data_IF_298574708512
#
_entry.id   IF_298574708512
#
_cell.length_a   1.000
_cell.length_b   1.000
_cell.length_c   1.000
_cell.angle_alpha   90.00
_cell.angle_beta   90.00
_cell.angle_gamma   90.00
#
_symmetry.space_group_name_H-M   'P 1'
#
loop_
_entity.id
_entity.type
_entity.pdbx_description
1 polymer ?
#
# COMPACT_ATOMS: atom_id res chain seq x y z
N UNK A 1 27.98 8.86 -8.73
CA UNK A 1 27.39 8.17 -7.58
C UNK A 1 26.57 8.89 -6.70
N UNK A 2 25.11 8.66 -6.60
CA UNK A 2 24.66 9.84 -6.14
C UNK A 2 24.43 9.25 -4.30
N UNK A 3 24.47 9.98 -3.33
CA UNK A 3 24.67 9.57 -2.04
C UNK A 3 23.90 8.67 -1.74
N UNK A 4 23.94 7.77 -0.63
CA UNK A 4 22.81 6.80 -0.10
C UNK A 4 21.99 7.79 0.39
N UNK A 5 20.09 7.42 0.19
CA UNK A 5 19.20 8.32 0.82
C UNK A 5 19.56 8.16 2.53
N UNK A 6 19.20 9.37 2.94
CA UNK A 6 19.30 9.61 4.47
C UNK A 6 17.81 9.16 5.10
N UNK A 7 16.98 9.44 4.69
CA UNK A 7 15.83 8.76 5.15
C UNK A 7 15.24 7.81 5.15
N UNK A 8 15.61 6.78 4.20
CA UNK A 8 14.87 5.60 4.71
C UNK A 8 15.08 4.43 5.47
N UNK A 9 16.31 5.02 6.10
CA UNK A 9 17.06 3.94 7.56
C UNK A 9 16.20 4.47 8.68
N UNK A 10 15.92 5.92 8.76
CA UNK A 10 15.12 6.72 9.51
C UNK A 10 13.78 5.94 9.46
N UNK A 11 13.24 5.63 8.62
CA UNK A 11 11.87 5.56 8.84
C UNK A 11 11.57 4.19 9.38
N UNK A 12 12.55 3.17 8.52
CA UNK A 12 12.68 1.93 8.60
C UNK A 12 12.51 1.31 10.22
N UNK A 13 13.14 2.49 10.85
CA UNK A 13 13.37 2.51 12.61
C UNK A 13 12.46 3.01 13.13
N UNK A 14 10.92 3.51 12.58
CA UNK A 14 10.25 4.10 12.99
C UNK A 14 9.06 3.34 13.96
N UNK A 15 8.80 3.34 15.54
CA UNK A 15 8.17 2.33 15.87
C UNK A 15 7.02 2.21 15.43
N UNK A 16 6.11 3.10 14.67
CA UNK A 16 5.09 2.09 13.72
C UNK A 16 4.94 1.77 12.98
N UNK A 17 6.46 1.29 12.24
CA UNK A 17 6.91 0.00 11.26
C UNK A 17 7.39 -0.85 11.84
N UNK A 18 8.63 -0.61 12.77
CA UNK A 18 9.37 -1.94 13.52
C UNK A 18 8.51 -2.64 14.38
N UNK A 19 7.81 -1.90 15.37
CA UNK A 19 6.90 -3.59 15.73
C UNK A 19 6.24 -4.67 15.30
N UNK A 20 5.18 -4.02 14.39
CA UNK A 20 4.44 -4.81 13.68
C UNK A 20 4.96 -5.16 12.33
N UNK A 21 5.57 -4.78 11.83
CA UNK A 21 5.66 -4.62 9.92
C UNK A 21 4.53 -4.51 9.37
N UNK A 22 3.69 -3.80 10.15
CA UNK A 22 2.02 -4.29 9.09
C UNK A 22 1.28 -2.54 9.16
N UNK A 23 1.63 -2.00 7.89
CA UNK A 23 1.04 -0.78 7.50
C UNK A 23 -0.76 -1.12 7.32
N UNK A 24 -1.63 -0.70 7.55
CA UNK A 24 -3.25 -0.50 7.40
C UNK A 24 -3.30 0.50 5.90
N UNK A 25 -3.46 -0.68 5.23
CA UNK A 25 -4.11 -0.24 3.63
C UNK A 25 -5.72 0.25 3.76
N UNK A 26 -5.61 1.23 3.71
CA UNK A 26 -6.54 1.83 3.56
C UNK A 26 -8.09 1.97 2.27
N UNK A 27 -7.28 1.09 0.74
CA UNK A 27 -8.49 1.51 0.36
C UNK A 27 -9.66 0.50 0.08
N UNK A 28 -9.39 -0.57 0.86
CA UNK A 28 -10.54 -1.41 1.12
C UNK A 28 -11.96 -0.47 2.03
N UNK A 29 -11.16 0.31 2.68
CA UNK A 29 -12.20 0.80 3.73
C UNK A 29 -12.62 2.64 2.46
N UNK A 30 -11.96 2.59 1.57
CA UNK A 30 -12.53 3.36 0.56
C UNK A 30 -13.77 2.78 -0.51
N UNK A 31 -13.93 1.53 -0.04
CA UNK A 31 -14.87 0.42 -1.06
C UNK A 31 -14.39 0.05 -2.00
N UNK A 32 -13.29 -0.32 -2.27
CA UNK A 32 -12.42 -1.62 -3.07
C UNK A 32 -12.98 -2.83 -2.94
N UNK A 33 -13.90 -2.88 -4.06
CA UNK A 33 -14.48 -4.25 -4.62
C UNK A 33 -15.76 -4.51 -4.15
N UNK A 34 -16.01 -3.25 -2.88
CA UNK A 34 -17.16 -3.67 -2.22
C UNK A 34 -17.82 -2.24 -1.27
N UNK A 35 -19.18 -2.41 -1.02
CA UNK A 35 -19.43 -0.96 -0.36
C UNK A 35 -19.13 -1.22 1.29
N UNK A 36 -18.27 -0.59 2.11
CA UNK A 36 -18.37 -0.72 3.25
C UNK A 36 -18.75 1.01 3.97
N UNK A 37 -19.48 0.59 4.71
CA UNK A 37 -20.40 1.37 5.84
C UNK A 37 -19.81 1.99 6.51
N UNK A 38 -19.42 3.30 7.07
CA UNK A 38 -18.96 4.08 7.73
C UNK A 38 -19.23 3.46 9.51
N UNK A 39 -19.38 3.07 9.98
CA UNK A 39 -19.61 1.91 11.50
C UNK A 39 -18.83 1.03 11.02
N UNK A 40 -18.76 0.12 10.05
CA UNK A 40 -17.53 -0.89 9.66
C UNK A 40 -16.34 -0.59 9.50
N UNK A 41 -15.98 0.35 8.60
CA UNK A 41 -14.88 0.97 8.33
C UNK A 41 -14.27 1.81 10.03
N UNK A 42 -14.71 2.34 10.86
CA UNK A 42 -14.71 2.42 12.18
C UNK A 42 -14.38 1.44 12.96
N UNK A 43 -14.74 0.79 12.98
CA UNK A 43 -14.72 -0.62 13.98
C UNK A 43 -13.75 -1.49 13.15
N UNK A 44 -12.84 -1.55 12.14
CA UNK A 44 -11.69 -2.13 11.28
C UNK A 44 -10.70 -1.49 11.72
N UNK A 45 -10.61 0.13 11.58
CA UNK A 45 -9.55 0.86 12.59
C UNK A 45 -9.71 1.09 13.72
N UNK A 46 -10.35 0.42 14.43
CA UNK A 46 -10.56 0.27 15.55
C UNK A 46 -9.67 -0.90 16.41
N UNK A 47 -10.04 -1.89 15.41
CA UNK A 47 -9.15 -3.45 15.66
C UNK A 47 -7.84 -3.44 15.12
N UNK A 48 -7.38 -2.32 14.17
CA UNK A 48 -6.14 -2.19 13.64
C UNK A 48 -5.33 -1.62 14.87
N UNK A 49 -5.75 -0.22 15.02
CA UNK A 49 -5.43 0.38 16.70
C UNK A 49 -4.93 -0.79 17.81
N UNK A 50 -6.24 -1.40 17.82
CA UNK A 50 -6.22 -2.15 19.84
C UNK A 50 -5.17 -3.77 19.01
N UNK A 51 -4.60 -3.96 17.72
CA UNK A 51 -3.56 -4.99 17.28
C UNK A 51 -2.57 -4.10 17.31
N UNK A 52 -2.24 -2.74 18.04
CA UNK A 52 -1.03 -2.06 17.27
C UNK A 52 -0.19 -1.60 16.27
N UNK A 53 -1.37 -1.63 15.23
CA UNK A 53 -1.42 -1.12 13.66
C UNK A 53 -0.56 0.28 14.58
N UNK A 54 -0.12 1.20 13.86
CA UNK A 54 0.51 2.55 13.92
C UNK A 54 0.34 3.22 12.56
N UNK A 55 0.90 2.65 11.70
CA UNK A 55 1.01 2.99 10.17
C UNK A 55 -0.50 3.13 9.38
N UNK A 56 -0.36 4.00 8.90
CA UNK A 56 -1.94 4.01 8.04
C UNK A 56 -1.44 4.90 6.80
N UNK A 57 -1.79 3.71 5.94
CA UNK A 57 -1.65 4.16 3.91
C UNK A 57 -2.63 4.55 3.37
N UNK A 58 -3.12 5.49 2.97
CA UNK A 58 -3.95 5.99 2.18
C UNK A 58 -3.73 6.77 0.81
N UNK A 59 -4.91 7.08 -0.28
CA UNK A 59 -4.80 8.19 -1.06
C UNK A 59 -5.92 9.49 -1.45
N UNK A 60 -5.90 10.05 -1.82
CA UNK A 60 -7.16 10.37 -2.80
C UNK A 60 -7.84 9.79 -3.71
N UNK A 61 -7.25 8.76 -4.05
CA UNK A 61 -8.29 7.81 -5.14
C UNK A 61 -8.81 7.01 -4.77
N UNK A 62 -8.70 6.85 -3.02
CA UNK A 62 -9.53 5.77 -2.45
C UNK A 62 -10.91 6.12 -2.02
N UNK A 63 -11.74 5.56 -2.79
CA UNK A 63 -13.20 5.80 -2.79
C UNK A 63 -13.16 7.56 -3.20
N UNK A 64 -12.68 8.21 -4.10
CA UNK A 64 -12.60 9.71 -4.04
C UNK A 64 -11.95 10.44 -2.18
N UNK A 65 -11.61 10.20 -2.12
CA UNK A 65 -11.05 10.93 -0.66
C UNK A 65 -12.13 10.19 0.15
N UNK A 66 -13.14 8.77 0.39
CA UNK A 66 -13.90 8.35 1.65
C UNK A 66 -12.70 7.93 3.16
N UNK A 67 -11.71 7.43 2.00
CA UNK A 67 -10.41 6.75 2.77
C UNK A 67 -9.87 7.70 3.67
N UNK A 68 -9.35 8.37 3.22
CA UNK A 68 -8.92 10.10 3.98
C UNK A 68 -9.75 10.02 4.99
N UNK A 69 -10.71 10.53 4.80
CA UNK A 69 -11.82 11.11 5.89
C UNK A 69 -12.32 9.89 6.69
N UNK A 70 -12.42 8.90 6.72
CA UNK A 70 -12.31 7.72 7.59
C UNK A 70 -11.49 7.51 8.19
N UNK A 71 -10.36 7.85 8.02
CA UNK A 71 -8.50 7.67 8.77
C UNK A 71 -8.61 8.48 9.35
N UNK A 72 -8.96 10.01 9.06
CA UNK A 72 -8.58 11.48 9.63
C UNK A 72 -9.68 11.29 10.91
N UNK A 73 -10.91 11.14 10.52
CA UNK A 73 -12.32 11.17 11.53
C UNK A 73 -11.23 9.97 12.56
N UNK A 74 -11.04 8.90 12.85
CA UNK A 74 -10.68 7.99 13.58
C UNK A 74 -8.99 8.60 14.38
N UNK A 75 -8.61 9.15 13.64
CA UNK A 75 -6.87 9.34 14.32
C UNK A 75 -7.32 10.77 14.60
N UNK A 76 -8.52 11.35 14.74
CA UNK A 76 -8.90 12.57 15.57
C UNK A 76 -8.45 12.24 17.08
N UNK A 77 -8.29 13.42 18.02
CA UNK A 77 -8.09 13.10 19.34
C UNK A 77 -6.96 12.16 19.77
N UNK A 78 -6.20 11.25 18.93
CA UNK A 78 -4.85 10.19 19.09
C UNK A 78 -3.88 11.33 19.28
N UNK A 79 -2.75 11.02 20.00
CA UNK A 79 -1.39 11.72 20.17
C UNK A 79 -1.28 11.35 18.75
N UNK A 80 -0.60 12.25 18.30
CA UNK A 80 -0.11 12.33 16.92
C UNK A 80 1.36 11.95 16.79
N UNK A 81 2.34 11.75 17.55
CA UNK A 81 3.79 11.18 17.73
C UNK A 81 3.45 9.89 17.52
N UNK A 82 2.05 8.87 18.33
CA UNK A 82 1.37 7.85 18.12
C UNK A 82 1.21 6.93 16.64
N UNK A 83 0.99 7.45 16.20
CA UNK A 83 0.74 7.35 14.61
C UNK A 83 1.74 7.85 13.16
N UNK A 84 1.73 6.94 12.18
CA UNK A 84 1.98 7.03 10.96
C UNK A 84 1.40 7.79 10.14
N UNK A 85 1.03 8.39 8.54
CA UNK A 85 0.45 8.14 8.30
C UNK A 85 1.23 8.55 6.79
N UNK A 86 0.53 7.33 5.62
CA UNK A 86 1.50 7.53 4.50
C UNK A 86 -0.05 8.34 3.57
N UNK A 87 -0.03 8.92 2.71
CA UNK A 87 -1.11 9.84 1.40
C UNK A 87 0.06 9.53 0.58
N UNK A 88 -0.71 9.65 -0.33
CA UNK A 88 -0.14 9.92 -2.31
C UNK A 88 -0.75 11.33 -3.16
N UNK A 89 -0.11 11.40 -3.80
CA UNK A 89 0.16 12.67 -4.92
C UNK A 89 0.04 12.46 -6.39
N UNK A 90 -0.66 13.36 -6.93
CA UNK A 90 -0.65 13.28 -8.34
C UNK A 90 -2.03 12.78 -9.16
N UNK A 91 -3.18 12.33 -8.33
CA UNK A 91 -4.23 12.29 -8.72
C UNK A 91 -5.42 13.10 -7.98
N UNK A 92 -5.79 14.11 -8.38
CA UNK A 92 -6.71 15.19 -8.20
C UNK A 92 -8.29 14.93 -8.28
N UNK A 93 -8.77 14.79 -6.78
CA UNK A 93 -10.28 14.92 -7.14
C UNK A 93 -10.75 16.17 -7.71
N UNK A 94 -11.77 16.70 -8.78
CA UNK A 94 -12.23 17.12 -9.68
C UNK A 94 -13.95 16.85 -9.42
N UNK A 95 -14.89 17.91 -9.84
CA UNK A 95 -16.12 17.46 -9.64
C UNK A 95 -16.59 16.87 -11.00
N UNK A 96 -17.59 15.92 -10.81
CA UNK A 96 -17.79 14.92 -11.78
C UNK A 96 -19.15 15.20 -12.24
N UNK A 97 -19.22 15.38 -14.18
CA UNK A 97 -20.63 15.49 -14.45
C UNK A 97 -21.45 14.35 -14.06
N UNK A 98 -21.69 13.22 -13.67
CA UNK A 98 -22.20 12.35 -12.97
C UNK A 98 -21.66 11.58 -11.95
N UNK A 99 -22.81 10.65 -11.30
CA UNK A 99 -22.05 9.41 -10.52
C UNK A 99 -21.18 8.45 -11.14
N UNK A 100 -20.37 7.45 -11.40
CA UNK A 100 -20.22 6.03 -11.63
C UNK A 100 -19.80 5.16 -10.79
N UNK A 101 -20.66 4.53 -9.92
CA UNK A 101 -20.64 3.63 -8.85
C UNK A 101 -19.31 2.48 -9.72
N UNK A 102 -18.68 1.95 -8.96
CA UNK A 102 -17.77 0.99 -9.20
C UNK A 102 -16.60 1.74 -10.76
N UNK A 103 -16.41 2.62 -10.61
CA UNK A 103 -15.37 3.36 -11.53
C UNK A 103 -14.10 2.99 -10.42
N UNK A 104 -13.31 2.51 -11.41
CA UNK A 104 -11.66 2.02 -11.36
C UNK A 104 -11.75 1.17 -9.57
N UNK A 105 -12.90 0.28 -9.94
CA UNK A 105 -13.60 -1.00 -8.44
C UNK A 105 -13.64 -0.22 -7.05
N UNK A 106 -14.36 0.99 -7.00
CA UNK A 106 -14.90 1.54 -5.65
C UNK A 106 -15.66 1.75 -5.62
N UNK A 107 -16.72 1.39 -5.21
CA UNK A 107 -18.01 1.30 -4.79
C UNK A 107 -18.60 2.27 -3.19
N UNK A 108 -19.85 3.01 -3.37
CA UNK A 108 -20.23 4.09 -2.79
C UNK A 108 -20.63 5.68 -2.93
N UNK A 109 -21.48 5.58 -3.49
CA UNK A 109 -22.15 7.11 -3.95
C UNK A 109 -21.67 7.99 -2.88
N UNK A 110 -21.01 9.41 -3.52
CA UNK A 110 -20.69 10.24 -2.37
C UNK A 110 -22.30 11.11 -3.09
N UNK A 111 -22.23 12.33 -2.11
CA UNK A 111 -23.68 13.51 -2.21
C UNK A 111 -23.07 13.98 -3.41
N UNK A 112 -21.72 14.46 -3.52
CA UNK A 112 -21.50 15.56 -4.94
C UNK A 112 -20.28 14.42 -5.78
N UNK A 113 -20.78 14.33 -6.36
CA UNK A 113 -19.88 13.12 -7.21
C UNK A 113 -18.39 13.97 -7.82
N UNK A 114 -17.40 13.04 -7.39
CA UNK A 114 -16.38 13.66 -7.27
C UNK A 114 -15.21 12.70 -8.90
N UNK A 115 -14.23 12.63 -9.77
CA UNK A 115 -13.73 12.15 -10.62
C UNK A 115 -12.56 12.78 -9.93
N UNK A 116 -11.55 11.59 -10.91
CA UNK A 116 -10.09 12.05 -10.60
C UNK A 116 -9.07 12.35 -11.66
N UNK A 117 -8.33 13.25 -11.79
CA UNK A 117 -7.65 13.61 -12.74
C UNK A 117 -6.34 13.38 -11.89
N UNK A 118 -5.28 12.89 -13.22
CA UNK A 118 -3.64 12.91 -13.00
C UNK A 118 -3.35 14.29 -13.33
N UNK A 119 -2.19 14.83 -12.47
CA UNK A 119 -1.49 15.90 -12.29
C UNK A 119 -0.32 15.95 -11.46
N UNK A 120 0.71 15.69 -12.14
CA UNK A 120 2.11 15.28 -11.20
C UNK A 120 2.87 16.60 -11.07
N UNK A 121 2.04 17.76 -11.82
CA UNK A 121 2.77 19.00 -11.96
C UNK A 121 3.40 19.81 -10.77
N UNK A 122 3.58 20.24 -10.82
CA UNK A 122 4.28 20.98 -9.06
C UNK A 122 2.95 21.72 -7.95
N UNK A 123 2.58 22.26 -8.98
CA UNK A 123 0.65 22.94 -8.56
C UNK A 123 -0.32 22.01 -8.23
N UNK A 124 -0.21 20.68 -9.24
CA UNK A 124 -1.31 19.26 -8.97
C UNK A 124 -0.30 18.80 -7.49
N UNK A 125 0.79 18.59 -7.71
CA UNK A 125 1.39 18.01 -6.01
C UNK A 125 1.27 18.63 -5.06
N UNK A 126 1.44 20.34 -4.84
CA UNK A 126 0.72 20.85 -3.65
C UNK A 126 -0.47 20.96 -3.49
N UNK A 127 -1.70 21.51 -4.47
CA UNK A 127 -2.67 20.84 -4.31
C UNK A 127 -3.07 19.33 -3.68
N UNK A 128 -3.02 18.24 -4.11
CA UNK A 128 -3.36 17.32 -3.97
C UNK A 128 -2.83 16.79 -2.29
N UNK A 129 -1.61 17.18 -1.80
CA UNK A 129 -1.30 17.39 -0.43
C UNK A 129 -2.29 18.15 0.06
N UNK A 130 -2.55 19.14 0.07
CA UNK A 130 -3.07 20.56 0.78
C UNK A 130 -4.68 19.61 0.76
N UNK A 131 -5.41 19.26 -0.44
CA UNK A 131 -6.67 18.95 0.03
C UNK A 131 -6.53 17.34 0.44
N UNK A 132 -5.30 16.40 0.77
CA UNK A 132 -5.30 15.27 1.59
C UNK A 132 -5.10 15.70 3.33
N UNK A 133 -4.57 16.86 3.59
CA UNK A 133 -4.48 16.73 4.47
C UNK A 133 -5.61 18.02 5.09
N UNK A 134 -6.47 18.43 4.46
CA UNK A 134 -7.75 18.73 4.58
C UNK A 134 -8.64 17.42 5.18
N UNK A 135 -8.73 16.77 4.18
CA UNK A 135 -9.79 15.61 4.29
C UNK A 135 -8.78 14.70 5.79
N UNK A 136 -7.82 14.33 5.90
CA UNK A 136 -6.92 13.98 7.09
C UNK A 136 -7.24 14.16 8.25
N UNK A 137 -7.97 15.90 8.12
CA UNK A 137 -7.70 16.51 9.25
C UNK A 137 -6.86 16.47 10.37
N UNK A 138 -5.36 16.81 9.18
CA UNK A 138 -3.81 16.36 9.80
C UNK A 138 -3.23 18.07 9.04
N UNK A 139 -2.25 18.14 9.87
CA UNK A 139 -1.18 19.25 9.75
C UNK A 139 -0.19 19.32 9.06
N UNK A 140 -0.09 17.90 8.98
CA UNK A 140 1.47 16.88 8.15
C UNK A 140 1.00 15.54 8.18
N UNK A 141 1.67 15.49 7.08
CA UNK A 141 2.08 13.68 6.81
C UNK A 141 3.29 13.29 6.81
N UNK A 142 3.37 11.77 7.32
CA UNK A 142 4.42 11.41 7.70
C UNK A 142 5.31 10.98 6.19
N UNK A 143 4.46 10.06 5.12
CA UNK A 143 5.29 9.60 3.84
C UNK A 143 4.18 10.18 2.58
N UNK A 144 4.57 11.04 2.02
CA UNK A 144 3.89 11.68 0.41
C UNK A 144 4.45 10.46 -0.36
N UNK A 145 3.60 10.41 -1.09
CA UNK A 145 4.17 8.82 -2.42
C UNK A 145 3.49 9.30 -3.50
N UNK A 146 4.05 9.79 -4.72
CA UNK A 146 3.92 10.04 -6.07
C UNK A 146 2.74 8.58 -6.18
N UNK A 147 1.91 8.54 -7.00
CA UNK A 147 0.84 7.57 -7.02
C UNK A 147 0.87 7.46 -8.79
N UNK A 148 1.24 6.24 -8.92
CA UNK A 148 1.12 5.54 -10.50
C UNK A 148 1.08 6.46 -11.58
N UNK A 149 2.83 6.90 -11.41
CA UNK A 149 2.81 7.85 -12.80
C UNK A 149 3.37 7.60 -14.04
N UNK A 150 2.74 6.15 -14.17
CA UNK A 150 3.27 4.98 -15.05
C UNK A 150 2.99 5.63 -17.06
N UNK A 151 2.41 6.50 -16.91
CA UNK A 151 2.28 7.40 -18.44
C UNK A 151 2.87 8.68 -18.24
N UNK A 152 3.59 9.17 -17.22
CA UNK A 152 3.79 10.53 -16.66
C UNK A 152 5.38 10.74 -16.08
N UNK A 153 5.61 9.62 -16.21
CA UNK A 153 7.21 9.14 -15.96
C UNK A 153 8.58 10.66 -15.70
N UNK A 154 8.05 11.19 -16.89
CA UNK A 154 8.91 12.92 -17.38
C UNK A 154 8.13 13.51 -16.25
N UNK A 155 7.15 13.70 -16.48
CA UNK A 155 6.46 14.71 -14.98
C UNK A 155 6.84 14.48 -13.69
N UNK A 156 6.85 13.39 -13.28
CA UNK A 156 6.96 13.08 -12.38
C UNK A 156 8.44 12.91 -11.85
N UNK A 157 9.12 12.77 -12.44
CA UNK A 157 10.83 13.35 -11.96
C UNK A 157 11.11 14.63 -12.49
N UNK A 158 10.62 15.50 -13.20
CA UNK A 158 11.12 16.83 -13.48
C UNK A 158 9.97 17.68 -12.41
N UNK A 159 8.96 17.89 -12.15
CA UNK A 159 7.88 18.60 -11.18
C UNK A 159 7.56 17.86 -9.52
N UNK A 160 7.21 16.46 -9.89
CA UNK A 160 6.32 16.02 -8.57
C UNK A 160 7.30 15.92 -7.74
N UNK A 161 8.43 15.35 -8.26
CA UNK A 161 9.82 14.76 -7.19
C UNK A 161 10.47 16.03 -6.74
N UNK A 162 10.59 16.86 -7.19
CA UNK A 162 11.59 18.21 -6.75
C UNK A 162 9.88 19.05 -6.00
N UNK A 163 9.00 18.73 -6.39
CA UNK A 163 8.00 19.31 -5.33
C UNK A 163 7.88 18.96 -3.59
N UNK A 164 8.05 17.29 -4.45
CA UNK A 164 7.93 17.00 -2.83
C UNK A 164 9.34 16.78 -1.84
N UNK A 165 10.37 17.29 -2.77
CA UNK A 165 11.98 16.85 -2.11
C UNK A 165 11.63 18.63 -1.32
N UNK A 166 11.13 19.74 -1.69
CA UNK A 166 11.01 20.78 -1.13
C UNK A 166 9.98 21.04 0.12
N UNK A 167 9.09 19.98 0.02
CA UNK A 167 7.66 19.72 1.07
C UNK A 167 8.92 18.88 2.23
N UNK A 168 9.61 18.22 1.77
CA UNK A 168 10.51 16.98 2.61
C UNK A 168 11.56 18.05 3.45
N UNK A 169 12.11 19.26 2.76
CA UNK A 169 13.30 20.07 2.89
C UNK A 169 12.22 20.72 4.21
N UNK A 170 11.39 21.36 3.97
CA UNK A 170 10.51 22.31 4.89
C UNK A 170 10.13 21.60 6.26
N UNK A 171 9.97 20.27 6.34
CA UNK A 171 9.64 19.88 7.41
C UNK A 171 7.80 19.77 7.05
N UNK A 172 6.89 19.87 6.01
CA UNK A 172 5.74 19.29 6.08
C UNK A 172 5.39 17.63 5.81
N UNK A 173 6.32 17.01 5.24
CA UNK A 173 6.42 15.85 5.05
C UNK A 173 7.89 15.42 5.50
N UNK A 174 7.69 14.07 6.09
CA UNK A 174 9.15 12.97 6.35
C UNK A 174 9.64 12.67 5.77
N UNK A 175 9.20 12.14 4.95
CA UNK A 175 9.33 10.60 4.30
C UNK A 175 8.94 11.16 2.57
N UNK A 176 9.22 10.90 1.32
CA UNK A 176 8.66 10.88 -0.17
C UNK A 176 9.33 9.74 -0.67
N UNK A 177 8.35 9.18 -1.66
CA UNK A 177 8.45 8.21 -2.61
C UNK A 177 7.67 8.28 -3.63
N UNK A 178 7.65 6.93 -3.77
CA UNK A 178 6.20 6.89 -5.27
C UNK A 178 5.86 5.04 -5.03
N UNK A 179 4.33 5.23 -5.24
CA UNK A 179 3.77 4.09 -5.26
C UNK A 179 3.31 3.64 -6.32
N UNK A 180 3.39 2.02 -6.97
CA UNK A 180 3.32 1.89 -8.49
C UNK A 180 2.86 0.19 -8.27
N UNK A 181 2.51 -0.17 -8.86
CA UNK A 181 2.51 -1.70 -9.45
C UNK A 181 3.62 -2.18 -10.29
N UNK A 182 4.14 -1.61 -10.73
CA UNK A 182 5.46 -1.50 -11.56
C UNK A 182 7.02 -1.72 -11.10
N UNK A 183 7.70 -2.72 -10.22
CA UNK A 183 8.49 -2.68 -9.86
C UNK A 183 10.18 -2.33 -10.80
N UNK A 184 9.86 -2.26 -12.02
CA UNK A 184 10.87 -1.53 -12.86
C UNK A 184 10.86 -0.45 -13.15
N UNK A 185 9.42 0.52 -13.21
CA UNK A 185 9.21 1.45 -13.18
C UNK A 185 9.95 2.38 -11.99
N UNK A 186 9.00 1.53 -10.66
CA UNK A 186 9.96 2.24 -8.99
C UNK A 186 11.23 2.52 -8.86
N UNK A 187 12.02 1.12 -10.09
CA UNK A 187 13.46 1.14 -9.85
C UNK A 187 14.45 2.38 -10.63
N UNK A 188 13.51 2.30 -11.52
CA UNK A 188 14.09 3.91 -12.49
C UNK A 188 13.93 5.06 -12.00
N UNK A 189 12.68 4.71 -10.91
CA UNK A 189 12.83 6.22 -9.97
C UNK A 189 13.63 6.67 -9.05
N UNK A 190 14.29 5.38 -8.27
CA UNK A 190 14.82 4.85 -7.16
C UNK A 190 16.46 5.45 -8.17
N UNK A 191 16.82 5.07 -8.85
CA UNK A 191 18.05 5.33 -9.46
C UNK A 191 17.94 6.92 -9.84
N UNK A 192 17.20 7.84 -10.06
CA UNK A 192 17.41 9.04 -10.56
C UNK A 192 16.91 10.33 -9.08
N UNK A 193 15.72 9.87 -8.54
CA UNK A 193 15.49 10.26 -7.25
C UNK A 193 16.23 9.98 -6.20
N UNK A 194 16.21 10.97 -5.09
CA UNK A 194 16.24 10.69 -3.97
C UNK A 194 15.27 10.28 -2.78
N UNK A 195 14.40 9.19 -2.99
CA UNK A 195 13.62 8.64 -2.60
C UNK A 195 14.21 8.43 -0.96
N UNK A 196 13.20 8.30 0.16
CA UNK A 196 13.03 7.78 1.35
C UNK A 196 12.61 6.03 1.23
N UNK A 197 11.17 6.38 0.27
CA UNK A 197 10.52 4.62 0.51
C UNK A 197 10.28 4.54 -1.15
N UNK A 198 9.51 3.23 -1.12
CA UNK A 198 8.92 3.24 -2.77
C UNK A 198 7.44 1.93 -1.68
N UNK A 199 6.60 2.63 -2.72
CA UNK A 199 5.20 1.30 -2.19
C UNK A 199 5.53 0.20 -3.46
N UNK A 200 5.58 -0.97 -3.03
CA UNK A 200 5.39 -1.71 -4.53
C UNK A 200 4.25 -2.60 -4.37
N UNK A 201 3.32 -2.73 -5.09
CA UNK A 201 1.89 -3.49 -4.86
C UNK A 201 1.85 -4.69 -5.91
N UNK A 202 1.35 -5.48 -5.26
CA UNK A 202 1.68 -7.20 -5.85
C UNK A 202 2.80 -7.65 -6.73
N UNK A 203 4.41 -7.10 -6.33
CA UNK A 203 5.12 -7.52 -7.21
C UNK A 203 6.24 -7.98 -6.43
N UNK A 204 5.75 -8.62 -4.98
CA UNK A 204 6.68 -9.35 -4.39
C UNK A 204 5.89 -10.26 -3.43
N UNK A 205 5.00 -11.51 -3.87
CA UNK A 205 3.92 -12.05 -3.26
C UNK A 205 4.69 -13.53 -4.22
N UNK A 206 3.70 -14.77 -3.08
CA UNK A 206 3.80 -15.75 -3.52
C UNK A 206 3.41 -16.29 -5.24
N UNK A 207 2.72 -15.30 -5.54
CA UNK A 207 2.49 -15.63 -6.94
C UNK A 207 3.19 -14.68 -7.86
N UNK A 208 4.08 -13.39 -7.95
CA UNK A 208 4.96 -12.62 -8.48
C UNK A 208 5.87 -11.89 -7.59
N UNK A 209 7.53 -12.55 -7.64
CA UNK A 209 8.38 -11.74 -7.69
C UNK A 209 9.64 -10.91 -7.89
N UNK A 210 8.61 -10.13 -9.12
CA UNK A 210 9.29 -9.43 -10.00
C UNK A 210 9.95 -8.30 -9.03
N UNK A 211 9.71 -7.92 -8.03
CA UNK A 211 10.50 -6.96 -7.20
C UNK A 211 11.53 -7.50 -6.97
N UNK A 212 11.92 -8.29 -7.00
CA UNK A 212 13.11 -9.35 -6.28
C UNK A 212 14.10 -9.00 -6.75
N UNK A 213 14.31 -9.32 -8.17
CA UNK A 213 15.58 -9.12 -9.10
C UNK A 213 15.77 -7.66 -9.59
N UNK A 214 15.02 -6.92 -9.65
CA UNK A 214 15.56 -5.42 -9.83
C UNK A 214 15.87 -3.96 -8.80
N UNK A 215 14.24 -4.38 -8.46
CA UNK A 215 14.21 -3.04 -7.04
C UNK A 215 14.65 -3.14 -5.90
N UNK A 216 14.50 -4.56 -5.09
CA UNK A 216 15.26 -4.74 -3.98
C UNK A 216 16.32 -4.49 -3.60
N UNK A 217 17.36 -5.41 -4.56
CA UNK A 217 18.76 -4.90 -4.32
C UNK A 217 19.19 -3.60 -4.63
N UNK A 218 18.95 -2.57 -5.49
CA UNK A 218 18.82 -1.06 -5.64
C UNK A 218 18.20 -0.49 -4.35
N UNK A 219 17.32 -1.08 -3.65
CA UNK A 219 16.37 0.26 -2.30
C UNK A 219 17.80 -0.55 -1.33
N UNK A 220 18.42 -2.10 -0.95
CA UNK A 220 19.47 -1.98 -0.13
C UNK A 220 20.14 -1.08 -0.40
N UNK A 221 20.90 -1.11 -1.53
CA UNK A 221 21.80 -0.42 -1.85
C UNK A 221 22.42 1.07 -1.86
N UNK A 222 20.95 2.09 -1.51
CA UNK A 222 20.41 2.59 -1.71
C UNK A 222 19.76 3.50 0.05
N UNK A 223 19.57 2.60 0.66
CA UNK A 223 18.97 2.52 2.00
C UNK A 223 17.60 3.41 1.95
N UNK A 224 16.83 2.59 0.40
CA UNK A 224 15.35 3.03 0.14
C UNK A 224 14.20 2.01 0.74
N UNK A 225 13.45 2.83 2.24
CA UNK A 225 12.44 1.59 2.62
C UNK A 225 11.82 1.18 1.41
N UNK A 226 11.15 -0.46 1.93
CA UNK A 226 9.79 -0.78 1.16
C UNK A 226 8.81 -1.26 1.71
N UNK A 227 7.84 -0.89 1.31
CA UNK A 227 6.98 -0.95 1.95
C UNK A 227 6.31 -2.07 0.34
N UNK A 228 5.93 -3.17 1.01
CA UNK A 228 4.82 -4.30 0.14
C UNK A 228 3.57 -4.22 0.20
N UNK A 229 2.75 -3.48 -0.90
CA UNK A 229 1.60 -3.74 -1.09
C UNK A 229 0.97 -4.89 -1.35
N UNK A 230 -0.67 -4.87 -1.63
CA UNK A 230 -0.81 -5.98 -2.46
C UNK A 230 -0.64 -7.18 -2.38
N UNK A 231 -0.16 -7.82 -0.73
CA UNK A 231 0.42 -9.01 -0.21
C UNK A 231 -0.39 -9.96 -0.77
N UNK A 232 -2.04 -10.39 -0.32
CA UNK A 232 -2.73 -10.98 -1.10
C UNK A 232 -3.05 -11.01 -2.90
N UNK A 233 -2.50 -10.54 -3.81
CA UNK A 233 -3.10 -10.17 -4.70
C UNK A 233 -4.16 -9.92 -5.09
N UNK A 234 -4.85 -8.84 -4.75
CA UNK A 234 -6.41 -8.78 -5.25
C UNK A 234 -7.32 -9.58 -4.23
N UNK A 235 -7.17 -10.50 -3.41
CA UNK A 235 -7.32 -11.24 -2.29
C UNK A 235 -7.14 -12.73 -2.60
N UNK A 236 -6.71 -12.79 -4.06
CA UNK A 236 -6.75 -14.44 -4.57
C UNK A 236 -5.47 -15.36 -2.73
N UNK A 237 -4.78 -14.98 -2.80
CA UNK A 237 -3.95 -15.64 -1.98
C UNK A 237 -4.78 -15.29 -0.25
N UNK A 238 -6.14 -14.73 0.07
CA UNK A 238 -6.71 -15.00 1.11
C UNK A 238 -7.78 -15.99 0.85
N UNK A 239 -8.39 -16.19 -0.29
CA UNK A 239 -9.00 -17.40 -0.87
C UNK A 239 -9.05 -17.08 -2.65
N UNK A 240 -8.56 -18.33 -2.72
CA UNK A 240 -8.78 -18.62 -4.25
C UNK A 240 -10.45 -19.11 -4.69
N UNK A 241 -11.05 -18.23 -4.59
CA UNK A 241 -12.21 -19.49 -4.88
C UNK A 241 -12.55 -18.78 -6.49
N UNK A 242 -13.63 -18.92 -6.82
CA UNK A 242 -14.49 -19.04 -8.34
C UNK A 242 -14.07 -17.40 -8.86
N UNK A 243 -14.26 -16.46 -7.67
CA UNK A 243 -14.21 -14.92 -8.29
C UNK A 243 -13.10 -14.53 -7.92
N UNK A 244 -12.26 -15.15 -7.61
CA UNK A 244 -10.99 -14.59 -7.31
C UNK A 244 -10.30 -13.30 -7.99
N UNK A 245 -9.65 -12.40 -7.67
CA UNK A 245 -9.14 -11.43 -8.56
C UNK A 245 -7.35 -11.30 -7.98
N UNK A 246 -6.91 -11.03 -9.50
CA UNK A 246 -5.44 -10.64 -9.63
C UNK A 246 -5.22 -9.40 -10.83
N UNK A 247 -4.48 -8.53 -9.64
CA UNK A 247 -4.33 -7.45 -10.65
C UNK A 247 -5.76 -6.23 -10.96
N UNK A 248 -6.16 -6.19 -9.72
CA UNK A 248 -7.95 -5.64 -9.95
C UNK A 248 -8.73 -5.82 -10.95
N UNK A 249 -8.38 -7.35 -11.74
CA UNK A 249 -9.50 -8.21 -12.54
C UNK A 249 -9.46 -9.22 -12.30
N UNK A 250 -10.66 -9.98 -12.59
CA UNK A 250 -10.59 -11.32 -12.25
C UNK A 250 -9.68 -12.13 -12.88
N UNK A 251 -9.28 -13.00 -11.76
CA UNK A 251 -8.01 -13.93 -12.13
C UNK A 251 -7.76 -14.43 -13.43
N UNK A 252 -6.75 -14.62 -14.22
CA UNK A 252 -6.81 -15.66 -15.39
C UNK A 252 -6.58 -16.76 -14.73
N UNK A 253 -6.94 -18.15 -15.42
CA UNK A 253 -6.96 -19.38 -14.83
C UNK A 253 -5.91 -20.13 -14.46
N UNK A 254 -4.28 -19.19 -15.31
CA UNK A 254 -3.54 -20.20 -14.89
C UNK A 254 -3.07 -19.56 -13.54
N UNK A 255 -3.24 -18.09 -13.05
CA UNK A 255 -2.80 -17.37 -11.66
C UNK A 255 -3.86 -18.41 -10.59
N UNK A 256 -5.50 -18.35 -11.07
CA UNK A 256 -6.15 -18.95 -10.10
C UNK A 256 -5.26 -20.49 -10.06
N UNK A 257 -4.90 -21.31 -10.84
CA UNK A 257 -4.83 -22.21 -10.70
C UNK A 257 -3.00 -22.57 -9.48
N UNK A 258 -2.08 -21.26 -10.07
CA UNK A 258 -1.07 -21.43 -9.70
C UNK A 258 -1.76 -21.03 -7.65
N UNK A 259 -2.61 -20.20 -7.37
CA UNK A 259 -3.11 -20.19 -5.90
C UNK A 259 -3.67 -21.02 -5.25
N UNK A 260 -4.56 -21.87 -6.54
CA UNK A 260 -4.76 -23.23 -5.58
C UNK A 260 -3.84 -24.07 -5.18
N UNK A 261 -3.15 -24.39 -5.97
CA UNK A 261 -1.98 -25.15 -5.89
C UNK A 261 -0.86 -25.07 -4.23
N UNK A 262 -0.66 -23.84 -4.50
CA UNK A 262 -0.37 -22.44 -3.07
C UNK A 262 -1.01 -23.23 -1.74
N UNK A 263 -2.16 -22.80 -1.55
CA UNK A 263 -3.16 -23.24 -0.85
C UNK A 263 -3.64 -24.54 -0.44
N UNK A 264 -3.31 -25.63 -1.51
CA UNK A 264 -3.39 -27.33 -1.23
C UNK A 264 -1.58 -27.35 -0.78
N UNK A 265 -0.63 -27.35 -0.96
CA UNK A 265 0.37 -26.97 -0.29
C UNK A 265 0.80 -26.86 1.05
N UNK A 266 0.29 -25.30 1.18
CA UNK A 266 0.20 -24.69 2.87
C UNK A 266 -0.78 -25.86 3.61
N UNK A 267 -1.80 -26.30 2.92
CA UNK A 267 -2.80 -26.93 3.86
C UNK A 267 -2.19 -28.43 4.36
N UNK A 268 -1.43 -29.12 3.34
CA UNK A 268 -0.49 -30.30 3.83
C UNK A 268 0.33 -29.96 4.84
N UNK A 269 1.03 -28.96 5.34
CA UNK A 269 1.68 -28.11 6.42
C UNK A 269 1.17 -27.81 7.74
N UNK A 270 -0.05 -28.19 7.64
CA UNK A 270 -1.14 -27.17 8.18
C UNK A 270 -1.19 -26.14 8.49
N UNK A 271 -0.54 -25.01 7.17
CA UNK A 271 -0.95 -23.53 7.28
C UNK A 271 -1.79 -22.68 6.45
N UNK A 272 -2.45 -21.94 7.08
CA UNK A 272 -3.40 -20.97 6.49
C UNK A 272 -2.46 -20.21 4.99
N UNK A 273 -3.02 -20.38 3.54
CA UNK A 273 -2.19 -19.76 3.04
C UNK A 273 -2.20 -18.06 3.02
N UNK A 274 -2.72 -17.45 3.91
CA UNK A 274 -3.11 -15.75 3.77
C UNK A 274 -1.49 -16.03 5.07
N UNK A 275 -1.59 -16.74 5.89
CA UNK A 275 -0.36 -16.71 6.30
C UNK A 275 1.16 -16.93 5.63
N UNK A 276 1.28 -18.19 4.89
CA UNK A 276 2.06 -17.98 4.61
C UNK A 276 2.52 -16.85 3.34
N UNK A 277 1.40 -15.97 2.78
CA UNK A 277 1.64 -15.29 2.07
C UNK A 277 2.43 -13.56 2.08
N UNK A 278 1.43 -13.41 3.48
CA UNK A 278 2.24 -12.85 4.81
C UNK A 278 3.89 -12.45 4.95
N UNK A 279 3.93 -14.01 5.50
CA UNK A 279 5.11 -14.33 6.18
C UNK A 279 6.08 -14.07 5.22
N UNK A 280 5.87 -14.79 3.80
CA UNK A 280 6.33 -14.57 2.57
C UNK A 280 6.97 -13.41 2.36
N UNK A 281 6.10 -12.23 2.04
CA UNK A 281 6.23 -11.22 1.72
C UNK A 281 7.09 -10.27 2.61
N UNK A 282 7.39 -10.73 3.82
CA UNK A 282 7.99 -10.30 5.23
C UNK A 282 9.39 -10.89 5.11
N UNK A 283 9.92 -11.86 4.71
CA UNK A 283 10.97 -12.86 4.72
C UNK A 283 11.67 -11.87 4.05
N UNK A 284 11.48 -10.81 3.15
CA UNK A 284 12.97 -10.52 2.09
C UNK A 284 13.44 -9.31 2.72
N UNK A 285 14.85 -8.92 3.03
CA UNK A 285 15.66 -8.51 3.99
C UNK A 285 15.12 -6.97 3.40
N UNK A 286 14.92 -6.37 2.32
CA UNK A 286 14.69 -4.95 1.54
C UNK A 286 13.32 -4.79 2.43
N UNK A 287 12.49 -5.62 2.56
CA UNK A 287 11.42 -5.44 3.03
C UNK A 287 10.63 -4.51 4.33
N UNK A 288 10.40 -3.51 4.69
CA UNK A 288 10.18 -2.57 6.03
C UNK A 288 9.11 -3.55 6.38
N UNK A 289 7.84 -2.92 5.64
CA UNK A 289 6.63 -3.73 6.32
C UNK A 289 5.58 -3.74 5.05
N UNK A 290 4.59 -4.69 5.10
CA UNK A 290 3.22 -5.06 4.37
C UNK A 290 2.75 -4.25 4.81
N UNK A 291 1.39 -3.48 3.82
CA UNK A 291 0.34 -2.76 3.48
C UNK A 291 -0.48 -3.87 3.30
N UNK A 292 -1.09 -3.72 4.39
CA UNK A 292 -2.35 -4.91 4.12
C UNK A 292 -3.97 -4.29 4.61
N UNK A 293 -4.76 -4.41 3.32
CA UNK A 293 -5.93 -4.12 3.43
C UNK A 293 -6.94 -5.02 4.50
N UNK A 294 -8.06 -4.28 4.80
CA UNK A 294 -9.01 -4.83 6.13
C UNK A 294 -10.06 -4.22 5.44
N UNK A 295 -11.52 -4.69 5.56
CA UNK A 295 -12.77 -4.25 5.15
C UNK A 295 -13.56 -4.65 7.19
N UNK A 296 -12.85 -5.75 7.46
CA UNK A 296 -13.67 -6.04 8.97
C UNK A 296 -12.56 -5.85 9.61
N UNK A 297 -13.15 -5.90 11.25
CA UNK A 297 -12.37 -6.17 12.44
C UNK A 297 -11.90 -7.90 12.17
N UNK A 298 -12.48 -8.61 11.85
CA UNK A 298 -12.00 -10.03 11.55
C UNK A 298 -11.07 -10.71 10.86
N UNK A 299 -10.56 -9.85 9.76
CA UNK A 299 -9.34 -9.45 8.80
C UNK A 299 -8.19 -8.99 9.64
N UNK A 300 -8.31 -8.03 10.46
CA UNK A 300 -7.49 -7.27 10.96
C UNK A 300 -7.00 -8.73 12.29
N UNK A 301 -7.81 -8.91 12.63
CA UNK A 301 -7.85 -10.12 13.73
C UNK A 301 -6.51 -11.06 13.12
N UNK A 302 -7.49 -11.88 12.11
CA UNK A 302 -6.53 -13.08 11.35
C UNK A 302 -4.98 -12.27 10.85
N UNK A 303 -4.83 -11.79 10.28
CA UNK A 303 -3.95 -10.93 9.46
C UNK A 303 -2.90 -10.64 10.39
N UNK A 304 -3.07 -10.54 11.68
CA UNK A 304 -2.07 -10.24 13.01
C UNK A 304 -1.92 -11.36 13.42
N UNK A 305 -2.75 -12.43 13.38
CA UNK A 305 -2.41 -13.58 13.82
C UNK A 305 -1.70 -14.03 12.95
N UNK A 306 -1.58 -13.81 11.80
CA UNK A 306 -0.63 -14.89 10.39
C UNK A 306 0.85 -14.16 10.73
N UNK A 307 1.10 -13.11 11.42
CA UNK A 307 2.56 -12.67 11.91
C UNK A 307 3.22 -13.57 12.60
N UNK A 308 2.54 -14.56 13.67
CA UNK A 308 2.77 -15.03 14.97
C UNK A 308 2.56 -16.66 14.11
N UNK A 309 2.21 -16.88 13.18
CA UNK A 309 1.76 -18.32 12.50
C UNK A 309 3.45 -19.00 12.83
N UNK A 310 3.45 -20.07 12.95
CA UNK A 310 4.06 -21.39 12.77
C UNK A 310 4.53 -21.65 11.54
N UNK A 311 5.34 -21.78 10.83
CA UNK A 311 5.19 -22.03 9.61
C UNK A 311 6.69 -22.76 9.33
N UNK A 312 6.74 -23.89 8.71
CA UNK A 312 7.66 -24.80 8.80
C UNK A 312 8.57 -24.39 7.55
N UNK A 313 10.05 -24.45 8.14
CA UNK A 313 11.21 -23.84 6.60
C UNK A 313 10.56 -24.89 5.48
N UNK A 314 10.29 -26.04 5.88
CA UNK A 314 10.39 -26.74 4.89
C UNK A 314 9.64 -26.58 3.64
N UNK A 315 8.30 -26.16 3.85
CA UNK A 315 7.16 -25.51 3.12
C UNK A 315 8.02 -24.49 2.46
N UNK A 316 9.25 -23.51 2.31
CA UNK A 316 9.10 -22.85 1.09
C UNK A 316 9.44 -23.11 -0.22
N UNK A 317 10.95 -24.17 -0.29
CA UNK A 317 11.00 -25.11 -1.21
C UNK A 317 10.12 -25.72 -2.04
N UNK A 318 9.08 -26.38 -1.08
CA UNK A 318 8.03 -26.74 -2.46
C UNK A 318 6.69 -25.76 -3.21
N UNK A 319 6.42 -24.29 -1.85
CA UNK A 319 5.84 -23.42 -2.65
C UNK A 319 7.07 -22.69 -4.09
N UNK A 320 8.25 -22.75 -3.70
CA UNK A 320 9.08 -22.33 -4.84
C UNK A 320 9.01 -23.39 -6.37
N UNK A 321 9.84 -24.56 -5.56
CA UNK A 321 9.36 -25.72 -6.91
C UNK A 321 8.03 -25.96 -7.46
N UNK A 322 6.93 -25.62 -7.18
CA UNK A 322 5.39 -25.97 -7.83
C UNK A 322 5.70 -25.34 -9.45
N UNK A 323 5.89 -25.97 -10.16
CA UNK A 323 5.69 -25.40 -11.47
C UNK A 323 4.48 -24.76 -12.14
N UNK A 324 5.11 -23.81 -13.26
CA UNK A 324 3.83 -23.00 -13.50
C UNK A 324 2.24 -23.26 -14.20
#
# INVERSE_FOLDING_TARGET
>A
MTAPCSGGPALAAHPALADRRLVFGGAPIGGLYELVSDQAAAATLAAAWDAGIRAFDTAPHYGTGRSERRIGEFLAGRPRQEFLVCTKVGRLLVPAAGHVDGAEGFYGAEETPLTRVRDYSRDGVLRSLDESLRRLRLDRVDIALIHDPDDFMAQALDEAYPALADLRAQGVVTAIGAGMNSAALLAWLVERCDLDCVLVAGRYTLLDDSAAGSLFPLCLRRGVAVLAGGVFNSGILADPGGDARYDYALAPPAVLSRARRARDICAAYGVPLPAAALRYTLRHPAVTAAVVGARTPEEIRADTGYLSADIPDALWPDLAGAPA
#
